data_IF_075402308869
#
_entry.id   IF_075402308869
#
_cell.length_a   1.000
_cell.length_b   1.000
_cell.length_c   1.000
_cell.angle_alpha   90.00
_cell.angle_beta   90.00
_cell.angle_gamma   90.00
#
_symmetry.space_group_name_H-M   'P 1'
#
loop_
_entity.id
_entity.type
_entity.pdbx_description
1 polymer ?
#
# COMPACT_ATOMS: atom_id res chain seq x y z
N UNK A 1 -1.15 -1.74 16.18
CA UNK A 1 0.17 -1.74 15.21
C UNK A 1 0.17 -3.17 14.16
N UNK A 2 0.63 -2.49 13.09
CA UNK A 2 0.37 -4.07 11.66
C UNK A 2 1.84 -4.17 11.30
N UNK A 3 1.96 -4.75 10.54
CA UNK A 3 2.99 -5.05 10.23
C UNK A 3 3.35 -4.73 8.63
N UNK A 4 3.51 -3.55 7.73
CA UNK A 4 3.92 -3.80 6.47
C UNK A 4 5.18 -4.79 5.64
N UNK A 5 4.48 -5.74 4.94
CA UNK A 5 5.26 -6.94 4.43
C UNK A 5 5.83 -6.71 3.03
N UNK A 6 7.02 -7.28 2.46
CA UNK A 6 7.41 -7.54 1.03
C UNK A 6 5.86 -7.65 -0.04
N UNK A 7 5.29 -8.34 0.21
CA UNK A 7 4.12 -8.92 -0.78
C UNK A 7 2.98 -7.48 -0.50
N UNK A 8 3.00 -6.76 0.61
CA UNK A 8 2.11 -5.85 0.38
C UNK A 8 2.29 -4.01 -0.62
N UNK A 9 4.01 -4.43 0.14
CA UNK A 9 4.68 -3.48 -0.86
C UNK A 9 4.16 -3.33 -1.86
N UNK A 10 4.69 -5.14 -2.85
CA UNK A 10 4.61 -5.51 -4.10
C UNK A 10 3.54 -5.25 -4.63
N UNK A 11 1.73 -5.63 -3.96
CA UNK A 11 0.95 -5.25 -4.33
C UNK A 11 0.45 -3.57 -4.82
N UNK A 12 1.49 -2.59 -3.69
CA UNK A 12 1.06 -1.12 -3.79
C UNK A 12 1.74 -1.23 -5.04
N UNK A 13 3.09 -1.34 -5.04
CA UNK A 13 3.72 -1.11 -6.48
C UNK A 13 3.28 -1.56 -7.73
N UNK A 14 2.30 -3.09 -7.80
CA UNK A 14 1.87 -2.93 -8.87
C UNK A 14 0.26 -2.13 -9.41
N UNK A 15 0.09 -2.10 -7.96
CA UNK A 15 -1.30 -1.51 -8.44
C UNK A 15 -0.84 0.15 -8.80
N UNK A 16 -0.13 0.55 -8.58
CA UNK A 16 0.58 1.84 -8.76
C UNK A 16 0.56 2.00 -10.16
N UNK A 17 1.20 1.33 -10.36
CA UNK A 17 1.90 1.03 -12.03
C UNK A 17 0.90 0.66 -12.87
N UNK A 18 -0.43 -0.01 -12.55
CA UNK A 18 -1.62 -0.17 -13.54
C UNK A 18 -2.58 0.47 -13.91
N UNK A 19 -2.58 1.51 -12.50
CA UNK A 19 -3.67 2.68 -12.51
C UNK A 19 -2.61 3.81 -13.01
N UNK A 20 -1.72 3.97 -13.23
CA UNK A 20 -0.77 4.87 -13.85
C UNK A 20 -0.60 6.32 -12.56
N UNK A 21 -1.03 5.83 -11.00
CA UNK A 21 -1.05 7.07 -10.49
C UNK A 21 0.66 7.56 -10.36
N UNK A 22 0.24 9.03 -9.86
CA UNK A 22 2.30 9.27 -9.21
C UNK A 22 1.72 8.97 -7.69
N UNK A 23 3.02 9.08 -7.14
CA UNK A 23 2.79 8.77 -5.64
C UNK A 23 2.20 10.07 -4.70
N UNK A 24 1.42 10.83 -5.52
CA UNK A 24 1.19 11.75 -4.69
C UNK A 24 -0.83 11.91 -4.79
N UNK A 25 -1.18 11.12 -5.85
CA UNK A 25 -2.80 10.82 -6.35
C UNK A 25 -2.73 9.30 -5.70
N UNK A 26 -1.57 8.22 -5.07
CA UNK A 26 -1.67 7.27 -4.58
C UNK A 26 -1.85 7.83 -3.22
N UNK A 27 -1.53 8.62 -2.24
CA UNK A 27 -1.21 9.22 -1.39
C UNK A 27 -3.04 9.58 -0.99
N UNK A 28 -3.60 10.52 -1.77
CA UNK A 28 -4.40 10.98 -1.89
C UNK A 28 -5.60 9.76 -1.95
N UNK A 29 -6.02 9.19 -2.85
CA UNK A 29 -6.49 7.67 -2.67
C UNK A 29 -6.39 6.93 -1.87
N UNK A 30 -5.44 6.62 -1.06
CA UNK A 30 -5.40 5.93 0.10
C UNK A 30 -5.62 6.66 1.06
N UNK A 31 -5.53 7.98 0.94
CA UNK A 31 -5.70 9.12 2.40
C UNK A 31 -4.66 9.19 3.62
N UNK A 32 -3.64 9.12 2.73
CA UNK A 32 -2.76 9.01 3.77
C UNK A 32 -1.07 10.23 3.44
N UNK A 33 -0.26 10.82 4.39
CA UNK A 33 0.43 11.75 3.85
C UNK A 33 0.97 11.31 2.81
N UNK A 34 2.30 12.01 1.89
CA UNK A 34 3.12 11.81 1.07
C UNK A 34 4.32 10.84 1.49
N UNK A 35 4.62 12.02 2.64
CA UNK A 35 5.68 11.21 3.81
C UNK A 35 5.26 9.93 4.19
N UNK A 36 4.12 9.49 4.68
CA UNK A 36 3.96 8.13 4.75
C UNK A 36 4.03 7.60 3.13
N UNK A 37 3.14 7.49 2.24
CA UNK A 37 3.24 6.83 1.11
C UNK A 37 4.56 6.52 0.73
N UNK A 38 5.66 8.26 1.23
CA UNK A 38 7.23 7.81 0.00
C UNK A 38 7.68 6.68 1.29
N UNK A 39 7.79 6.22 2.46
CA UNK A 39 8.39 5.41 3.31
C UNK A 39 7.69 3.93 2.67
N UNK A 40 6.08 3.94 2.42
CA UNK A 40 5.47 2.74 2.18
C UNK A 40 6.48 2.15 0.77
N UNK A 41 6.98 3.39 -0.14
CA UNK A 41 7.29 2.96 -1.35
C UNK A 41 8.70 2.54 -1.12
N UNK A 42 9.62 3.21 -0.33
CA UNK A 42 11.13 3.27 -0.59
C UNK A 42 11.76 2.41 -0.02
N UNK A 43 11.16 2.22 1.52
CA UNK A 43 11.46 1.38 2.63
C UNK A 43 11.50 0.18 2.86
N UNK A 44 13.00 -0.26 3.18
CA UNK A 44 12.68 -1.91 2.95
C UNK A 44 11.92 -2.12 4.01
N UNK A 45 11.10 -3.28 3.77
CA UNK A 45 9.70 -4.14 4.20
C UNK A 45 10.84 -5.58 4.51
N UNK A 46 10.10 -6.06 5.73
CA UNK A 46 9.18 -5.65 6.62
C UNK A 46 9.36 -4.82 7.82
N UNK A 47 8.11 -3.61 7.72
CA UNK A 47 8.24 -2.72 9.32
C UNK A 47 7.04 -2.43 9.49
N UNK A 48 6.73 -2.16 10.96
CA UNK A 48 5.78 -1.49 11.36
C UNK A 48 4.93 -0.51 11.17
N UNK A 49 3.66 -0.71 10.90
CA UNK A 49 2.88 1.13 10.62
C UNK A 49 1.80 1.21 11.51
N UNK A 50 1.12 2.23 11.82
CA UNK A 50 -0.08 2.48 12.28
C UNK A 50 -1.33 1.82 11.92
N UNK A 51 -1.82 1.31 12.76
CA UNK A 51 -2.98 0.45 12.09
C UNK A 51 -4.05 1.15 11.46
N UNK A 52 -4.36 2.17 11.16
CA UNK A 52 -5.02 3.12 10.44
C UNK A 52 -4.57 3.41 9.23
N UNK A 53 -3.38 3.35 9.23
CA UNK A 53 -2.69 3.12 7.78
C UNK A 53 -2.85 1.79 7.10
N UNK A 54 -2.46 0.55 8.05
CA UNK A 54 -2.93 -0.84 7.21
C UNK A 54 -4.09 -0.84 7.08
N UNK A 55 -5.20 -0.68 7.36
CA UNK A 55 -6.35 -0.69 7.63
C UNK A 55 -7.12 0.12 5.92
N UNK A 56 -6.24 1.18 5.93
CA UNK A 56 -6.67 2.12 4.63
C UNK A 56 -5.94 1.75 3.44
N UNK A 57 -4.67 1.15 3.41
CA UNK A 57 -4.27 0.53 2.50
C UNK A 57 -4.64 -0.84 1.80
N UNK A 58 -5.20 -1.77 2.93
CA UNK A 58 -5.57 -2.96 2.73
C UNK A 58 -6.84 -3.01 1.92
N UNK A 59 -7.89 -1.89 2.57
CA UNK A 59 -8.94 -1.60 2.07
C UNK A 59 -9.08 -1.35 0.45
N UNK A 60 -8.29 -0.37 0.25
CA UNK A 60 -8.07 0.38 -1.17
C UNK A 60 -7.72 -0.69 -2.06
N UNK A 61 -6.47 -1.48 -2.12
CA UNK A 61 -5.79 -2.82 -2.49
C UNK A 61 -6.70 -3.84 -2.67
N UNK A 62 -7.94 -3.87 -2.02
CA UNK A 62 -8.86 -4.96 -2.28
C UNK A 62 -9.83 -4.43 -3.28
N UNK A 63 -10.34 -3.24 -3.14
CA UNK A 63 -11.44 -2.59 -4.13
C UNK A 63 -10.45 -2.26 -5.71
N UNK A 64 -9.29 -2.66 -5.49
CA UNK A 64 -8.50 -2.38 -7.04
C UNK A 64 -7.74 -3.67 -7.25
N UNK A 65 -8.64 -4.62 -7.29
CA UNK A 65 -8.25 -5.96 -7.09
C UNK A 65 -6.39 -6.52 -7.65
N UNK A 66 -5.79 -5.81 -6.79
CA UNK A 66 -4.50 -7.01 -7.17
C UNK A 66 -5.07 -7.71 -5.60
N UNK A 67 -5.85 -9.10 -6.52
CA UNK A 67 -5.59 -10.11 -5.63
C UNK A 67 -4.65 -10.71 -6.05
N UNK A 68 -3.49 -11.00 -5.34
CA UNK A 68 -2.67 -11.79 -5.14
C UNK A 68 -3.44 -12.64 -4.62
N UNK A 69 -4.07 -14.14 -4.99
CA UNK A 69 -4.15 -15.00 -4.26
C UNK A 69 -4.23 -15.17 -2.96
N UNK A 70 -5.20 -15.04 -2.19
CA UNK A 70 -5.11 -15.63 -0.54
C UNK A 70 -5.16 -17.07 -0.88
N UNK A 71 -3.85 -17.72 -1.14
CA UNK A 71 -3.84 -19.37 -0.73
C UNK A 71 -4.48 -19.70 0.41
N UNK A 72 -5.66 -20.55 0.24
CA UNK A 72 -6.26 -20.97 1.46
C UNK A 72 -5.76 -22.20 1.72
#
# INVERSE_FOLDING_TARGET
>A
MDVFTDDLQRQLLMAKGLERLTRNDLANEIGVSLPTMTRLINNKTPFAIQSNVYKRLTNWLSDHRVVATQDK
#
